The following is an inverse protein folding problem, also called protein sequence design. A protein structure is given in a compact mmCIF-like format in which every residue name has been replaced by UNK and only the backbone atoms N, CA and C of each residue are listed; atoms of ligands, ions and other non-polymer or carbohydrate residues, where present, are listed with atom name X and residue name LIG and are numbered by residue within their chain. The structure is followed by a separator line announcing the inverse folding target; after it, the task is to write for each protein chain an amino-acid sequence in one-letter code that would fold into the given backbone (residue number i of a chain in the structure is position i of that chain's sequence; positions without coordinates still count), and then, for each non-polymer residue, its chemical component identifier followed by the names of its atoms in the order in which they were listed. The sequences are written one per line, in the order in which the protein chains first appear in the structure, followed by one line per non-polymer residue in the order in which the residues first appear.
data_IF_848966682973
#
_entry.id   IF_848966682973
#
_cell.length_a   1.000
_cell.length_b   1.000
_cell.length_c   1.000
_cell.angle_alpha   90.00
_cell.angle_beta   90.00
_cell.angle_gamma   90.00
#
_symmetry.space_group_name_H-M   'P 1'
#
loop_
_entity.id
_entity.type
_entity.pdbx_description
1 polymer ?
#
# COMPACT_ATOMS: atom_id res chain seq x y z
N UNK A 1 18.76 24.24 17.81
CA UNK A 1 18.75 23.74 16.27
C UNK A 1 19.53 22.41 16.34
N UNK A 2 18.72 21.33 16.38
CA UNK A 2 19.06 20.19 16.17
C UNK A 2 19.01 19.52 14.42
N UNK A 3 20.41 19.18 14.69
CA UNK A 3 21.06 19.05 12.78
C UNK A 3 20.34 17.14 13.14
N UNK A 4 18.92 17.07 12.17
CA UNK A 4 18.80 15.80 11.59
C UNK A 4 20.01 15.40 10.74
N UNK A 5 20.79 14.74 11.29
CA UNK A 5 21.91 13.78 10.24
C UNK A 5 20.36 12.65 10.00
N UNK A 6 19.41 12.79 8.75
CA UNK A 6 19.14 11.63 8.14
C UNK A 6 20.35 10.52 7.52
N UNK A 7 20.07 9.57 8.32
CA UNK A 7 21.46 8.70 7.33
C UNK A 7 20.79 8.36 6.34
N UNK A 8 20.63 8.70 5.46
CA UNK A 8 20.78 8.09 3.96
C UNK A 8 21.16 6.70 3.98
N UNK A 9 20.43 5.49 3.54
CA UNK A 9 21.07 4.26 3.77
C UNK A 9 20.23 3.60 4.02
N UNK A 10 18.64 2.84 4.00
CA UNK A 10 18.38 2.19 3.77
C UNK A 10 17.71 1.68 3.05
N UNK A 11 17.55 1.91 1.10
CA UNK A 11 16.16 1.48 0.82
C UNK A 11 16.29 -0.01 0.66
N UNK A 12 14.54 -0.35 1.42
CA UNK A 12 14.50 -1.39 1.75
C UNK A 12 14.06 -2.29 0.25
N UNK A 13 14.93 -2.67 -0.22
CA UNK A 13 14.94 -3.89 -0.83
C UNK A 13 14.25 -5.02 -0.34
N UNK A 14 12.83 -4.98 -0.99
CA UNK A 14 12.26 -5.92 -0.43
C UNK A 14 12.98 -7.36 -0.41
N UNK A 15 12.62 -7.74 1.22
CA UNK A 15 13.72 -9.38 1.55
C UNK A 15 13.25 -10.20 0.25
N UNK A 16 14.11 -10.49 -0.77
CA UNK A 16 14.34 -11.69 -1.42
C UNK A 16 14.73 -12.70 -0.44
N UNK A 17 13.62 -13.08 0.78
CA UNK A 17 13.58 -14.16 1.82
C UNK A 17 14.18 -15.21 1.18
N UNK A 18 15.41 -15.81 0.77
CA UNK A 18 16.68 -16.71 0.88
C UNK A 18 16.26 -17.86 1.74
N UNK A 19 15.43 -18.96 1.34
CA UNK A 19 15.12 -19.96 1.92
C UNK A 19 16.52 -20.59 2.32
N UNK A 20 16.60 -21.27 3.69
CA UNK A 20 18.08 -22.11 3.20
C UNK A 20 18.39 -22.83 2.17
N UNK A 21 17.46 -23.35 1.38
CA UNK A 21 17.48 -23.77 -0.20
C UNK A 21 18.23 -23.43 -0.88
N UNK A 22 18.17 -22.31 -0.61
CA UNK A 22 17.96 -21.07 -2.26
C UNK A 22 17.17 -21.16 -3.19
N UNK A 23 15.90 -21.41 -3.04
CA UNK A 23 14.64 -21.31 -3.63
C UNK A 23 14.01 -19.96 -3.54
N UNK A 24 13.73 -19.38 -4.85
CA UNK A 24 12.83 -18.00 -4.28
C UNK A 24 11.72 -18.54 -4.27
N UNK A 25 11.32 -18.52 -3.19
CA UNK A 25 9.95 -18.44 -3.10
C UNK A 25 8.91 -17.24 -3.43
N UNK A 26 8.01 -17.59 -4.04
CA UNK A 26 7.28 -16.65 -4.99
C UNK A 26 6.27 -16.25 -4.01
N UNK A 27 6.71 -15.16 -3.28
CA UNK A 27 5.53 -14.04 -2.11
C UNK A 27 4.40 -14.28 -3.24
N UNK A 28 3.03 -14.80 -2.56
CA UNK A 28 1.74 -14.68 -3.37
C UNK A 28 1.78 -13.22 -3.26
N UNK A 29 1.95 -12.72 -4.04
CA UNK A 29 1.27 -11.33 -4.39
C UNK A 29 -0.11 -11.45 -4.26
N UNK A 30 -0.73 -10.17 -3.55
CA UNK A 30 -2.23 -10.39 -3.06
C UNK A 30 -2.72 -8.95 -3.48
N UNK A 31 -3.52 -9.16 -4.36
CA UNK A 31 -4.16 -7.72 -5.60
C UNK A 31 -5.54 -7.51 -4.88
N UNK A 32 -5.60 -7.14 -3.46
CA UNK A 32 -6.87 -7.18 -2.77
C UNK A 32 -6.96 -5.97 -1.94
N UNK A 33 -7.97 -5.38 -1.67
CA UNK A 33 -8.30 -4.50 -0.92
C UNK A 33 -8.95 -4.49 0.73
N UNK A 34 -7.99 -3.90 1.46
CA UNK A 34 -8.54 -4.10 3.04
C UNK A 34 -9.10 -3.18 3.70
N UNK A 35 -10.51 -3.25 3.79
CA UNK A 35 -11.67 -1.95 3.94
C UNK A 35 -11.70 -2.34 5.25
N UNK A 36 -11.23 -1.05 5.95
CA UNK A 36 -11.82 -0.66 7.67
C UNK A 36 -13.43 -1.10 8.07
N UNK A 37 -13.84 -1.75 8.54
CA UNK A 37 -14.98 -2.18 9.10
C UNK A 37 -15.47 -0.81 9.78
N UNK A 38 -16.63 -0.17 9.60
CA UNK A 38 -17.62 0.87 10.09
C UNK A 38 -16.98 1.16 11.67
N UNK A 39 -17.22 -0.01 12.49
CA UNK A 39 -16.88 -0.27 13.87
C UNK A 39 -15.74 -0.78 14.39
N UNK A 40 -14.87 -0.64 13.52
CA UNK A 40 -13.15 -0.68 14.01
C UNK A 40 -13.23 0.17 14.89
N UNK A 41 -12.42 0.09 16.19
CA UNK A 41 -12.18 0.33 17.65
C UNK A 41 -11.21 0.93 17.59
N UNK A 42 -10.06 0.55 16.87
CA UNK A 42 -8.87 0.67 16.12
C UNK A 42 -8.75 2.19 15.90
N UNK A 43 -7.95 3.12 16.63
CA UNK A 43 -8.43 4.60 16.26
C UNK A 43 -7.41 4.48 14.96
N UNK A 44 -6.23 4.31 15.21
CA UNK A 44 -5.42 4.21 13.82
C UNK A 44 -5.92 3.90 12.40
N UNK A 45 -6.17 2.73 12.24
CA UNK A 45 -6.92 2.57 10.56
C UNK A 45 -8.48 2.44 10.41
N UNK A 46 -9.34 3.43 11.44
CA UNK A 46 -10.49 4.05 10.94
C UNK A 46 -10.47 4.89 9.88
N UNK A 47 -11.69 4.01 9.05
CA UNK A 47 -12.20 4.36 7.54
C UNK A 47 -10.44 4.58 6.82
N UNK A 48 -9.59 3.68 7.59
CA UNK A 48 -8.39 2.81 6.53
C UNK A 48 -9.31 2.20 4.82
N UNK A 49 -8.34 2.08 3.78
CA UNK A 49 -8.34 1.48 2.51
C UNK A 49 -6.50 1.34 2.38
N UNK A 50 -6.57 -0.26 2.94
CA UNK A 50 -5.05 -0.45 2.21
C UNK A 50 -5.02 -1.76 1.03
N UNK A 51 -4.17 -1.09 0.71
CA UNK A 51 -3.57 -2.43 -0.47
C UNK A 51 -2.83 -3.45 -0.14
N UNK A 52 -2.85 -4.22 -0.40
CA UNK A 52 -2.53 -5.16 0.24
C UNK A 52 -1.57 -6.28 -1.00
N UNK A 53 -0.25 -5.98 -0.39
CA UNK A 53 0.79 -6.46 -1.56
C UNK A 53 1.59 -7.68 -1.49
N UNK A 54 1.55 -7.98 0.05
CA UNK A 54 2.00 -9.36 0.35
C UNK A 54 1.33 -10.17 1.60
N UNK A 55 0.52 -11.68 1.38
CA UNK A 55 -0.33 -12.50 2.18
C UNK A 55 0.38 -13.55 2.09
N UNK A 56 1.22 -13.96 3.22
CA UNK A 56 2.24 -15.19 2.53
C UNK A 56 1.63 -16.27 4.68
N UNK A 57 2.12 -17.14 4.66
CA UNK A 57 2.61 -18.20 6.24
C UNK A 57 3.87 -17.26 6.65
N UNK A 58 4.80 -16.29 6.54
CA UNK A 58 5.46 -15.50 7.26
C UNK A 58 4.19 -14.06 7.83
N UNK A 59 3.45 -13.63 7.74
CA UNK A 59 3.11 -12.81 7.54
C UNK A 59 2.00 -11.88 6.31
N UNK A 60 1.83 -10.47 6.28
CA UNK A 60 1.07 -9.93 5.73
C UNK A 60 2.06 -8.17 5.72
N UNK A 61 2.00 -7.55 3.99
CA UNK A 61 2.34 -6.44 4.30
C UNK A 61 1.14 -5.34 3.11
N UNK A 62 0.83 -4.28 3.58
CA UNK A 62 0.54 -3.27 2.99
C UNK A 62 0.53 -1.76 2.95
N UNK A 63 -0.05 -0.87 2.53
CA UNK A 63 0.16 0.20 2.45
C UNK A 63 -1.66 0.71 2.68
N UNK A 64 -1.59 1.44 3.56
CA UNK A 64 -3.10 2.71 3.76
C UNK A 64 -2.69 3.47 2.43
N UNK A 65 -4.03 3.29 1.64
CA UNK A 65 -4.04 4.32 0.05
C UNK A 65 -4.55 5.69 0.63
N UNK A 66 -5.04 5.84 1.67
CA UNK A 66 -6.07 7.31 1.70
C UNK A 66 -5.82 8.17 3.18
N UNK A 67 -4.98 7.68 4.11
CA UNK A 67 -3.87 8.74 4.85
C UNK A 67 -3.06 10.14 4.17
N UNK A 68 -3.83 10.83 3.56
CA UNK A 68 -2.76 11.72 3.02
C UNK A 68 -2.25 12.59 3.98
N UNK A 69 -0.77 13.03 4.03
CA UNK A 69 -0.40 13.63 4.85
C UNK A 69 -0.06 15.28 4.15
N UNK A 70 0.33 16.37 4.59
CA UNK A 70 1.07 17.47 4.56
C UNK A 70 2.14 17.84 3.60
N UNK A 71 3.07 16.51 3.92
CA UNK A 71 4.45 16.59 2.99
C UNK A 71 3.86 16.06 1.64
N UNK A 72 5.17 16.65 0.68
CA UNK A 72 5.74 16.79 -0.29
C UNK A 72 7.13 15.84 -0.79
N UNK A 73 7.19 15.61 -1.75
CA UNK A 73 8.50 14.65 -1.68
C UNK A 73 9.52 15.44 -2.29
N UNK A 74 9.30 16.66 -2.22
CA UNK A 74 10.82 17.82 -1.85
C UNK A 74 10.58 18.28 -0.74
N UNK A 75 10.16 17.92 0.28
CA UNK A 75 10.32 18.41 1.71
C UNK A 75 11.16 17.81 2.67
N UNK A 76 11.47 16.18 1.99
CA UNK A 76 11.79 15.48 2.73
C UNK A 76 12.64 14.91 1.93
N UNK A 77 13.10 15.51 0.73
CA UNK A 77 14.01 15.31 -0.35
C UNK A 77 14.05 16.33 -0.93
N UNK A 78 15.06 17.61 -0.04
CA UNK A 78 15.10 18.78 -1.23
C UNK A 78 15.76 19.15 -2.25
N UNK A 79 17.01 17.78 -2.69
CA UNK A 79 17.45 17.88 -4.03
C UNK A 79 16.76 17.15 -5.06
N UNK A 80 15.42 16.59 -4.82
CA UNK A 80 14.17 16.46 -6.20
C UNK A 80 13.46 17.54 -6.00
N UNK A 81 14.01 18.21 -7.29
CA UNK A 81 13.32 19.69 -7.31
C UNK A 81 12.38 19.51 -7.78
N UNK A 82 11.48 18.68 -8.52
CA UNK A 82 10.54 18.96 -9.41
C UNK A 82 9.31 17.70 -8.43
N UNK A 83 10.15 17.29 -6.98
CA UNK A 83 9.15 16.76 -5.85
C UNK A 83 7.75 17.01 -5.18
N UNK A 84 7.09 17.64 -6.50
CA UNK A 84 5.84 18.33 -6.12
C UNK A 84 4.16 17.08 -5.57
N UNK A 85 4.74 15.58 -5.17
CA UNK A 85 4.19 14.64 -5.24
C UNK A 85 4.10 14.29 -3.68
N UNK A 86 2.40 14.03 -3.38
CA UNK A 86 2.27 14.33 -2.03
C UNK A 86 2.67 13.03 -1.46
N UNK A 87 2.85 12.68 0.04
CA UNK A 87 3.46 11.79 0.66
C UNK A 87 1.56 11.39 1.91
N UNK A 88 2.05 9.84 1.52
CA UNK A 88 0.81 9.43 2.50
C UNK A 88 1.06 8.33 3.51
N UNK A 89 0.93 8.27 4.71
CA UNK A 89 1.40 7.64 5.82
C UNK A 89 0.60 5.99 5.62
N UNK A 90 1.40 5.12 5.28
CA UNK A 90 1.71 3.89 4.72
C UNK A 90 0.55 3.10 5.66
N UNK A 91 1.37 3.53 6.99
CA UNK A 91 1.29 2.63 8.16
C UNK A 91 1.88 2.62 8.94
N UNK A 92 1.56 2.22 10.70
CA UNK A 92 2.82 2.38 11.94
C UNK A 92 3.86 1.66 11.64
N UNK A 93 4.48 1.08 10.52
CA UNK A 93 5.58 0.51 10.89
C UNK A 93 6.56 1.50 10.29
N UNK A 94 8.01 1.57 10.52
CA UNK A 94 8.85 2.15 9.75
C UNK A 94 8.69 3.06 9.01
N UNK A 95 7.86 4.48 9.98
CA UNK A 95 7.68 5.34 9.53
C UNK A 95 8.79 6.54 9.18
N UNK A 96 9.85 6.28 9.37
CA UNK A 96 11.38 6.79 9.10
C UNK A 96 11.70 6.52 7.62
N UNK A 97 11.25 5.65 7.38
CA UNK A 97 11.36 4.88 5.50
C UNK A 97 10.42 5.12 4.55
N UNK A 98 10.43 6.06 3.26
CA UNK A 98 10.42 6.01 2.23
C UNK A 98 9.75 4.72 1.38
N UNK A 99 8.42 4.64 0.96
CA UNK A 99 8.02 3.38 -0.44
C UNK A 99 7.41 3.93 -0.99
N UNK A 100 6.83 3.40 -2.26
CA UNK A 100 6.26 3.71 -3.13
C UNK A 100 5.45 2.86 -3.68
N UNK A 101 4.33 2.84 -4.77
CA UNK A 101 3.77 2.12 -6.07
C UNK A 101 3.94 2.59 -6.72
N UNK A 102 3.80 2.45 -8.21
CA UNK A 102 4.32 3.29 -9.36
C UNK A 102 3.29 2.39 -11.01
N UNK A 103 3.35 2.97 -11.58
CA UNK A 103 3.39 2.58 -13.03
C UNK A 103 4.26 2.36 -14.23
N UNK A 104 5.53 2.71 -13.74
CA UNK A 104 6.70 3.19 -14.78
C UNK A 104 7.14 1.96 -15.35
N UNK A 105 7.46 0.90 -14.21
CA UNK A 105 7.73 -0.23 -15.07
C UNK A 105 8.75 -0.52 -15.25
N UNK A 106 9.08 -1.36 -16.27
CA UNK A 106 10.59 -1.50 -16.43
C UNK A 106 11.51 -0.37 -16.74
N UNK A 107 11.13 0.51 -17.09
CA UNK A 107 12.07 1.92 -16.98
C UNK A 107 12.55 2.51 -15.82
N UNK A 108 12.55 1.78 -14.12
CA UNK A 108 12.58 1.68 -13.48
C UNK A 108 13.44 0.89 -12.50
N UNK A 109 14.92 0.71 -12.70
CA UNK A 109 15.63 -0.62 -11.99
C UNK A 109 14.92 -0.93 -10.62
N UNK A 110 15.48 -2.20 -10.16
CA UNK A 110 15.35 -2.77 -9.20
C UNK A 110 13.32 -2.63 -9.26
N UNK A 111 12.78 -2.41 -9.36
CA UNK A 111 11.02 -2.07 -9.38
C UNK A 111 10.65 -3.98 -9.34
N UNK A 112 10.11 -4.32 -8.30
CA UNK A 112 9.21 -5.62 -8.21
C UNK A 112 7.31 -5.50 -8.98
N UNK A 113 7.40 -6.40 -9.64
CA UNK A 113 6.43 -6.07 -10.28
C UNK A 113 4.65 -6.64 -9.24
N UNK A 114 3.59 -6.36 -9.11
CA UNK A 114 2.65 -6.92 -7.97
C UNK A 114 1.71 -7.35 -8.69
N UNK A 115 1.33 -6.61 -10.02
CA UNK A 115 0.21 -7.15 -10.61
C UNK A 115 0.11 -6.43 -11.97
N UNK A 116 0.03 -6.68 -13.07
CA UNK A 116 -0.43 -5.87 -14.29
C UNK A 116 0.66 -4.70 -14.90
N UNK A 117 0.31 -3.71 -14.52
CA UNK A 117 1.50 -2.71 -14.45
C UNK A 117 1.80 -1.90 -13.45
N UNK A 118 1.32 -2.45 -12.40
CA UNK A 118 1.44 -1.98 -10.73
C UNK A 118 2.87 -2.79 -10.21
N UNK A 119 3.62 -2.29 -10.33
CA UNK A 119 4.76 -1.94 -9.59
C UNK A 119 5.42 -1.69 -7.63
N UNK A 120 6.22 -1.87 -7.37
CA UNK A 120 6.61 -1.50 -5.76
C UNK A 120 7.90 -1.35 -5.72
N UNK A 121 8.65 -0.35 -5.37
CA UNK A 121 10.21 0.05 -4.87
C UNK A 121 10.66 0.49 -6.31
N UNK A 122 12.08 0.21 -6.53
CA UNK A 122 12.98 0.51 -7.58
C UNK A 122 13.53 1.63 -6.96
N UNK A 123 14.67 2.14 -7.95
CA UNK A 123 16.07 3.01 -7.80
C UNK A 123 15.62 3.85 -7.62
N UNK A 124 15.60 4.51 -6.39
CA UNK A 124 15.09 5.95 -5.91
C UNK A 124 15.92 7.14 -6.78
N UNK A 125 17.63 6.98 -6.98
CA UNK A 125 17.92 7.76 -7.56
C UNK A 125 17.83 7.95 -9.28
N UNK A 126 17.57 7.06 -9.88
CA UNK A 126 16.74 7.03 -10.93
C UNK A 126 15.20 7.61 -11.27
N UNK A 127 14.33 7.19 -10.09
CA UNK A 127 13.25 7.81 -9.84
C UNK A 127 13.45 9.29 -10.12
N UNK A 128 14.37 9.86 -8.91
CA UNK A 128 14.21 11.40 -8.52
C UNK A 128 14.94 12.21 -9.91
N UNK A 129 15.96 11.40 -10.59
CA UNK A 129 16.28 11.66 -12.01
C UNK A 129 15.26 11.72 -13.14
N UNK A 130 13.79 10.93 -13.20
CA UNK A 130 12.92 10.85 -14.09
C UNK A 130 11.94 11.47 -13.40
N UNK A 131 11.82 12.15 -12.16
CA UNK A 131 10.78 13.23 -11.73
C UNK A 131 11.05 14.17 -12.31
N UNK A 132 12.79 15.17 -11.86
CA UNK A 132 13.24 16.23 -12.30
C UNK A 132 13.03 16.21 -13.79
N UNK A 133 13.08 15.59 -14.47
CA UNK A 133 12.43 15.58 -15.91
C UNK A 133 11.32 15.27 -16.84
N UNK A 134 10.45 15.83 -15.46
CA UNK A 134 9.13 15.89 -15.79
C UNK A 134 8.49 14.16 -16.73
N UNK A 135 9.21 12.97 -16.39
CA UNK A 135 8.93 11.92 -17.25
C UNK A 135 7.87 11.49 -16.41
N UNK A 136 7.34 11.56 -14.98
CA UNK A 136 7.02 10.55 -14.29
C UNK A 136 5.54 11.78 -13.54
N UNK A 137 4.76 11.36 -13.81
CA UNK A 137 3.15 12.44 -13.69
C UNK A 137 2.42 12.14 -11.85
N UNK A 138 1.52 12.47 -11.38
CA UNK A 138 1.33 12.30 -10.04
C UNK A 138 0.31 11.03 -9.71
N UNK A 139 -0.28 10.92 -11.70
CA UNK A 139 -1.15 9.65 -11.74
C UNK A 139 -0.07 8.30 -11.44
N UNK A 140 0.95 8.31 -11.99
CA UNK A 140 2.12 7.37 -12.23
C UNK A 140 2.97 6.77 -10.94
N UNK A 141 2.65 7.23 -10.06
CA UNK A 141 3.25 7.24 -8.14
C UNK A 141 2.70 7.30 -7.11
N UNK A 142 2.84 7.17 -6.41
CA UNK A 142 2.20 7.17 -4.93
C UNK A 142 2.98 7.02 -3.79
N UNK A 143 3.84 8.18 -3.17
CA UNK A 143 4.76 7.68 -2.28
C UNK A 143 4.25 7.74 -0.66
N UNK A 144 4.67 6.42 -0.04
CA UNK A 144 4.63 6.30 1.64
C UNK A 144 5.43 6.11 2.66
N UNK A 145 5.05 6.78 3.57
CA UNK A 145 6.08 6.13 5.28
C UNK A 145 5.08 5.49 5.59
N UNK A 146 6.20 4.86 5.79
CA UNK A 146 5.69 3.59 6.83
C UNK A 146 4.73 2.66 6.14
N UNK A 147 4.26 1.49 6.62
CA UNK A 147 3.78 0.68 5.82
C UNK A 147 2.94 -0.07 6.98
N UNK A 148 1.67 -0.76 6.90
CA UNK A 148 1.02 -1.82 7.67
C UNK A 148 1.58 -3.05 7.45
N UNK A 149 1.83 -3.91 8.86
CA UNK A 149 1.93 -5.36 8.58
C UNK A 149 1.58 -5.99 9.83
N UNK A 150 1.52 -7.36 9.15
CA UNK A 150 0.62 -8.34 10.49
C UNK A 150 2.01 -9.10 10.56
N UNK A 151 1.37 -10.20 11.52
CA UNK A 151 2.29 -11.21 12.23
C UNK A 151 1.49 -12.56 10.86
N UNK A 152 2.31 -13.62 10.95
CA UNK A 152 1.89 -14.98 10.48
C UNK A 152 0.86 -14.97 11.38
N UNK A 153 -0.81 -15.26 10.35
CA UNK A 153 -1.92 -15.58 10.62
C UNK A 153 -3.18 -14.64 11.34
N UNK A 154 -2.49 -13.00 11.93
CA UNK A 154 -2.86 -11.62 12.29
C UNK A 154 -4.03 -11.38 11.45
N UNK A 155 -3.48 -10.99 10.15
CA UNK A 155 -4.50 -10.72 9.37
C UNK A 155 -6.03 -11.69 9.05
N UNK A 156 -5.60 -13.06 9.16
CA UNK A 156 -6.63 -14.21 9.08
C UNK A 156 -7.29 -14.14 10.42
N UNK A 157 -6.82 -14.13 11.31
CA UNK A 157 -7.43 -13.76 12.69
C UNK A 157 -8.42 -12.40 12.29
N UNK A 158 -8.00 -10.99 12.39
CA UNK A 158 -8.65 -10.01 11.95
C UNK A 158 -9.92 -9.93 10.81
N UNK A 159 -9.36 -10.91 9.93
CA UNK A 159 -10.70 -11.08 9.35
C UNK A 159 -11.70 -11.76 9.47
N UNK A 160 -11.62 -12.68 10.44
CA UNK A 160 -12.95 -13.74 10.85
C UNK A 160 -13.36 -12.67 12.23
N UNK A 161 -12.61 -11.98 12.63
CA UNK A 161 -13.10 -11.59 13.35
C UNK A 161 -14.20 -9.96 13.04
N UNK A 162 -13.99 -9.79 11.74
CA UNK A 162 -14.85 -8.61 10.45
C UNK A 162 -14.07 -7.28 11.24
N UNK A 163 -13.20 -7.33 11.33
CA UNK A 163 -12.03 -6.10 11.68
C UNK A 163 -11.76 -5.46 9.98
N UNK A 164 -11.94 -6.04 9.02
CA UNK A 164 -11.78 -5.91 7.42
C UNK A 164 -12.49 -6.34 6.44
N UNK A 165 -12.78 -6.12 6.00
CA UNK A 165 -13.90 -6.75 4.83
C UNK A 165 -12.50 -6.71 3.52
N UNK A 166 -13.06 -7.82 2.80
CA UNK A 166 -11.60 -7.61 1.83
C UNK A 166 -12.49 -7.93 0.17
N UNK A 167 -11.48 -6.87 -0.75
CA UNK A 167 -12.16 -6.77 -2.10
C UNK A 167 -11.11 -7.09 -3.14
N UNK A 168 -11.11 -7.51 -3.89
CA UNK A 168 -10.56 -7.44 -5.17
C UNK A 168 -10.00 -5.99 -5.61
N UNK A 169 -8.46 -5.50 -5.75
CA UNK A 169 -8.44 -4.09 -6.17
C UNK A 169 -8.35 -4.42 -7.44
N UNK A 170 -8.55 -3.07 -8.56
CA UNK A 170 -7.93 -2.86 -9.89
C UNK A 170 -6.79 -2.50 -9.65
N UNK A 171 -5.54 -2.92 -10.49
CA UNK A 171 -3.99 -2.31 -10.17
C UNK A 171 -4.03 -0.98 -10.53
N UNK A 172 -4.50 -0.79 -12.10
CA UNK A 172 -4.48 0.39 -13.40
C UNK A 172 -5.70 1.32 -12.30
N UNK A 173 -6.29 1.58 -10.99
CA UNK A 173 -6.92 2.58 -10.42
C UNK A 173 -6.43 2.62 -9.30
N UNK A 174 -5.75 1.94 -8.71
CA UNK A 174 -4.94 1.95 -7.13
C UNK A 174 -4.43 3.90 -6.94
N UNK A 175 -3.70 4.06 -8.04
CA UNK A 175 -3.08 5.09 -8.22
C UNK A 175 -3.69 6.44 -8.16
N UNK A 176 -5.19 6.50 -9.05
CA UNK A 176 -5.94 7.12 -9.17
C UNK A 176 -6.92 7.76 -8.48
N UNK A 177 -7.55 6.29 -7.46
CA UNK A 177 -8.61 6.89 -6.85
C UNK A 177 -8.57 8.28 -5.62
N UNK A 178 -9.62 9.42 -5.44
CA UNK A 178 -9.20 9.87 -4.64
C UNK A 178 -9.38 9.49 -3.38
N UNK A 179 -7.98 9.91 -2.41
CA UNK A 179 -7.88 9.35 -0.78
C UNK A 179 -9.36 9.90 -0.18
N UNK A 180 -9.88 10.72 -0.29
CA UNK A 180 -11.09 11.20 0.81
C UNK A 180 -12.25 10.75 0.32
N UNK A 181 -12.78 9.85 -1.01
CA UNK A 181 -13.86 9.11 -0.98
C UNK A 181 -13.71 7.73 -1.53
N UNK A 182 -12.51 7.48 -1.23
CA UNK A 182 -12.35 5.66 -1.52
C UNK A 182 -12.48 4.70 -0.14
N UNK A 183 -12.90 4.94 1.22
CA UNK A 183 -13.23 4.34 2.56
C UNK A 183 -15.03 4.10 1.75
N UNK A 184 -15.71 5.39 1.38
CA UNK A 184 -16.70 5.31 1.45
C UNK A 184 -16.97 4.34 -0.04
N UNK A 185 -16.31 4.72 -0.95
CA UNK A 185 -17.01 4.20 -2.02
C UNK A 185 -16.37 2.73 -2.47
N UNK A 186 -15.36 2.22 -1.67
CA UNK A 186 -15.24 1.01 -1.49
C UNK A 186 -16.31 0.36 -0.64
N UNK A 187 -16.80 0.84 0.92
CA UNK A 187 -17.40 0.26 1.41
C UNK A 187 -19.12 0.29 0.78
N UNK A 188 -19.45 1.48 -0.23
CA UNK A 188 -20.52 1.02 -0.94
C UNK A 188 -20.63 -0.51 -1.67
N UNK A 189 -19.31 -0.92 -2.55
CA UNK A 189 -19.42 -1.80 -3.18
C UNK A 189 -19.44 -3.52 -2.17
N UNK A 190 -19.05 -3.44 -0.92
CA UNK A 190 -19.01 -3.78 0.04
C UNK A 190 -20.92 -4.39 0.38
N UNK A 191 -21.24 -3.37 0.58
CA UNK A 191 -22.81 -3.64 0.93
C UNK A 191 -23.74 -4.14 -0.23
N UNK A 192 -23.25 -3.54 -1.12
CA UNK A 192 -24.04 -4.38 -2.44
C UNK A 192 -23.66 -5.65 -2.56
N UNK A 193 -22.75 -6.45 -2.56
CA UNK A 193 -22.55 -7.74 -2.27
C UNK A 193 -23.23 -7.93 -1.62
N UNK A 194 -23.15 -7.61 -0.02
CA UNK A 194 -24.07 -8.14 0.56
C UNK A 194 -25.33 -8.25 0.48
N UNK A 195 -26.05 -7.37 -0.08
CA UNK A 195 -27.11 -7.29 -0.73
C UNK A 195 -27.53 -8.64 -1.21
N UNK A 196 -26.96 -8.65 -2.25
CA UNK A 196 -27.14 -9.59 -3.23
C UNK A 196 -27.02 -10.97 -2.78
N UNK A 197 -26.34 -11.20 -1.87
CA UNK A 197 -25.78 -12.42 -1.02
C UNK A 197 -27.34 -12.83 -0.15
N UNK A 198 -27.89 -11.64 0.07
CA UNK A 198 -29.27 -11.81 1.41
C UNK A 198 -30.33 -11.74 0.83
N UNK A 199 -30.63 -11.50 -0.92
CA UNK A 199 -31.97 -11.27 -1.49
C UNK A 199 -31.72 -13.20 -1.77
N UNK A 200 -30.28 -13.87 -2.24
CA UNK A 200 -30.56 -14.94 -2.96
C UNK A 200 -30.23 -16.14 -0.86
N UNK A 201 -30.63 -15.60 -0.13
CA UNK A 201 -31.09 -16.58 0.91
C UNK A 201 -29.77 -16.96 1.73
N UNK A 202 -28.66 -16.24 1.64
CA UNK A 202 -27.39 -16.23 1.97
C UNK A 202 -27.13 -15.48 3.29
N UNK A 203 -27.16 -15.74 4.58
CA UNK A 203 -26.76 -14.55 5.89
C UNK A 203 -25.53 -15.30 6.47
N UNK A 204 -24.49 -14.03 5.54
CA UNK A 204 -23.33 -14.12 6.01
C UNK A 204 -22.74 -14.01 7.74
N UNK A 205 -24.18 -13.58 8.24
CA UNK A 205 -23.50 -13.46 9.68
C UNK A 205 -24.35 -15.50 10.45
N UNK A 206 -24.65 -16.17 10.03
CA UNK A 206 -25.17 -17.57 10.24
C UNK A 206 -23.63 -18.51 10.22
N UNK A 207 -22.58 -18.37 10.00
CA UNK A 207 -21.61 -19.46 10.12
C UNK A 207 -20.85 -18.67 11.35
#
# INVERSE_FOLDING_TARGET
MLIFLITLLLFFNPKILKNPLGLITFTVMQNQYLIAHPMLSDGYFKRSVLYLTEHNEEGSLGFVLNFKTELLLRDVFPHVKNGNFPIFEGGPVSKNQLYFLHTIGHDLSESIQIKDNLFWGGNFFELAHLIDHGKVQQNDIRFFVGYSGWSPKQLDEELIQKAWFKTDAVPNEILLRDPKTLWGEELEKVKETYKVFADIGFDPNLN
#
